data_IF_332918790136
#
_entry.id   IF_332918790136
#
_cell.length_a   1.000
_cell.length_b   1.000
_cell.length_c   1.000
_cell.angle_alpha   90.00
_cell.angle_beta   90.00
_cell.angle_gamma   90.00
#
_symmetry.space_group_name_H-M   'P 1'
#
loop_
_entity.id
_entity.type
_entity.pdbx_description
1 polymer ?
#
# COMPACT_ATOMS: atom_id res chain seq x y z
N UNK A 1 -41.10 -10.33 -12.70
CA UNK A 1 -39.78 -9.47 -12.47
C UNK A 1 -40.34 -7.88 -12.52
N UNK A 2 -39.90 -7.72 -10.96
CA UNK A 2 -40.40 -6.49 -10.74
C UNK A 2 -38.73 -5.30 -11.77
N UNK A 3 -39.50 -4.49 -12.37
CA UNK A 3 -38.54 -3.49 -13.00
C UNK A 3 -37.65 -2.66 -12.22
N UNK A 4 -36.66 -2.80 -11.53
CA UNK A 4 -35.50 -1.67 -10.72
C UNK A 4 -36.58 -0.59 -11.62
N UNK A 5 -36.36 0.21 -10.86
CA UNK A 5 -36.33 1.94 -11.86
C UNK A 5 -35.35 2.30 -12.00
N UNK A 6 -34.99 2.77 -12.75
CA UNK A 6 -33.30 2.98 -13.48
C UNK A 6 -32.74 4.11 -12.64
N UNK A 7 -33.11 4.37 -12.12
CA UNK A 7 -32.37 5.25 -10.84
C UNK A 7 -31.84 4.86 -9.45
N UNK A 8 -32.60 3.65 -9.27
CA UNK A 8 -31.66 2.61 -8.19
C UNK A 8 -30.59 1.79 -8.85
N UNK A 9 -30.56 1.42 -10.58
CA UNK A 9 -29.31 1.36 -10.86
C UNK A 9 -27.99 2.38 -10.99
N UNK A 10 -28.37 3.59 -11.36
CA UNK A 10 -27.72 4.68 -10.90
C UNK A 10 -27.36 4.76 -9.67
N UNK A 11 -27.76 4.47 -8.71
CA UNK A 11 -27.21 5.03 -7.56
C UNK A 11 -26.54 4.08 -6.90
N UNK A 12 -26.60 2.33 -6.85
CA UNK A 12 -25.78 1.33 -6.99
C UNK A 12 -23.94 1.61 -7.72
N UNK A 13 -24.24 1.65 -8.89
CA UNK A 13 -22.92 2.15 -9.59
C UNK A 13 -22.56 3.37 -9.28
N UNK A 14 -22.84 4.12 -8.65
CA UNK A 14 -22.34 5.46 -8.07
C UNK A 14 -21.82 5.26 -6.45
N UNK A 15 -22.57 3.90 -5.56
CA UNK A 15 -21.82 3.40 -4.38
C UNK A 15 -20.66 2.76 -4.85
N UNK A 16 -20.96 1.68 -5.50
CA UNK A 16 -19.91 1.07 -6.01
C UNK A 16 -18.79 1.49 -6.55
N UNK A 17 -18.05 2.57 -7.05
CA UNK A 17 -17.53 3.08 -7.23
C UNK A 17 -16.91 4.37 -6.47
N UNK A 18 -18.28 4.68 -5.26
CA UNK A 18 -16.90 5.31 -3.81
C UNK A 18 -16.54 4.19 -2.87
N UNK A 19 -17.79 2.63 -2.87
CA UNK A 19 -16.10 1.90 -2.21
C UNK A 19 -15.09 1.41 -2.54
N UNK A 20 -14.83 1.77 -3.76
CA UNK A 20 -13.61 1.19 -4.38
C UNK A 20 -12.25 2.85 -4.26
N UNK A 21 -12.88 3.77 -3.50
CA UNK A 21 -11.98 4.91 -3.00
C UNK A 21 -11.24 4.60 -1.73
N UNK A 22 -10.15 4.73 -1.48
CA UNK A 22 -9.34 4.35 -0.37
C UNK A 22 -9.43 6.19 0.05
N UNK A 23 -8.67 6.57 1.20
CA UNK A 23 -8.43 7.45 1.85
C UNK A 23 -7.14 7.97 2.02
N UNK A 24 -6.69 8.57 1.43
CA UNK A 24 -5.06 8.97 1.54
C UNK A 24 -4.83 9.70 2.74
N UNK A 25 -4.29 8.30 3.78
CA UNK A 25 -3.56 8.75 5.19
C UNK A 25 -2.79 9.99 5.47
N UNK A 26 -1.95 10.32 4.49
CA UNK A 26 -0.96 11.86 4.72
C UNK A 26 -1.63 13.27 4.07
N UNK A 27 -3.06 12.69 2.82
CA UNK A 27 -3.33 14.12 2.58
C UNK A 27 -4.89 14.19 2.82
N UNK A 28 -5.24 12.76 3.52
CA UNK A 28 -6.86 12.74 3.55
C UNK A 28 -8.26 12.76 2.30
N UNK A 29 -7.15 12.98 1.08
CA UNK A 29 -8.35 12.75 0.04
C UNK A 29 -8.47 11.22 -0.15
N UNK A 30 -9.93 11.17 -0.76
CA UNK A 30 -10.53 10.15 -1.63
C UNK A 30 -9.51 9.62 -2.86
N UNK A 31 -9.00 8.76 -3.13
CA UNK A 31 -8.01 8.12 -4.28
C UNK A 31 -8.34 6.47 -4.57
N UNK A 32 -8.78 6.42 -6.14
CA UNK A 32 -8.95 4.75 -6.58
C UNK A 32 -8.24 4.19 -6.53
N UNK A 33 -6.80 4.83 -7.14
CA UNK A 33 -5.35 4.06 -7.22
C UNK A 33 -4.50 4.56 -5.80
N UNK A 34 -4.24 4.22 -4.92
CA UNK A 34 -3.13 4.40 -4.08
C UNK A 34 -1.85 4.90 -4.46
N UNK A 35 -0.91 3.51 -5.48
CA UNK A 35 0.11 3.43 -5.84
C UNK A 35 0.07 4.80 -6.87
N UNK A 36 -0.29 5.17 -7.54
CA UNK A 36 -0.38 6.48 -8.75
C UNK A 36 -0.64 7.54 -7.89
N UNK A 37 -1.59 7.95 -6.73
CA UNK A 37 -1.75 8.81 -5.91
C UNK A 37 -0.38 9.45 -5.45
N UNK A 38 0.61 8.27 -4.51
CA UNK A 38 1.49 8.39 -3.93
C UNK A 38 2.69 9.21 -4.61
N UNK A 39 2.65 8.77 -5.59
CA UNK A 39 3.42 8.66 -6.62
C UNK A 39 3.66 10.28 -7.59
N UNK A 40 2.63 10.42 -7.98
CA UNK A 40 2.00 12.08 -8.16
C UNK A 40 2.26 12.87 -7.42
N UNK A 41 1.47 12.77 -5.81
CA UNK A 41 1.26 13.55 -4.91
C UNK A 41 2.11 13.37 -4.07
N UNK A 42 2.75 12.77 -3.48
CA UNK A 42 4.02 12.22 -2.44
C UNK A 42 4.94 11.70 -2.30
N UNK A 43 6.00 12.71 -3.80
CA UNK A 43 7.00 11.99 -4.42
C UNK A 43 7.98 11.83 -2.85
N UNK A 44 7.87 12.73 -2.28
CA UNK A 44 8.80 12.99 -1.29
C UNK A 44 9.12 12.02 0.04
N UNK A 45 7.32 11.59 0.43
CA UNK A 45 7.68 10.34 1.29
C UNK A 45 8.12 8.85 0.69
N UNK A 46 7.80 9.20 -0.75
CA UNK A 46 8.77 7.55 -1.28
C UNK A 46 10.04 7.63 -1.54
N UNK A 47 10.73 8.51 -1.37
CA UNK A 47 12.12 8.83 -0.91
C UNK A 47 12.78 8.62 -0.25
N UNK A 48 11.82 9.29 1.52
CA UNK A 48 12.08 9.26 2.70
C UNK A 48 12.33 7.38 3.13
N UNK A 49 11.29 6.73 2.47
CA UNK A 49 11.38 5.52 2.65
C UNK A 49 12.26 4.22 2.00
N UNK A 50 12.66 4.66 0.76
CA UNK A 50 13.89 4.64 -0.10
C UNK A 50 15.34 4.27 0.73
N UNK A 51 15.20 6.21 1.18
CA UNK A 51 16.81 5.76 1.64
C UNK A 51 16.61 5.45 3.00
N UNK A 52 15.34 4.78 3.76
CA UNK A 52 15.58 4.29 5.01
C UNK A 52 15.84 2.94 4.54
N UNK A 53 15.68 2.27 3.75
CA UNK A 53 16.17 0.95 3.59
C UNK A 53 17.84 0.80 2.95
N UNK A 54 18.66 0.83 4.06
CA UNK A 54 19.87 0.55 3.89
C UNK A 54 19.75 -1.06 4.41
N UNK A 55 20.56 -1.70 3.42
CA UNK A 55 20.83 -2.88 3.86
C UNK A 55 21.27 -3.22 5.53
N UNK A 56 20.24 -3.84 6.05
CA UNK A 56 21.37 -4.58 7.26
C UNK A 56 22.23 -4.91 6.94
N UNK A 57 23.63 -4.69 6.80
CA UNK A 57 24.37 -5.37 6.63
C UNK A 57 23.87 -6.96 8.00
N UNK A 58 23.86 -8.05 7.25
CA UNK A 58 23.90 -9.39 7.88
C UNK A 58 24.87 -9.86 8.28
N UNK A 59 24.80 -9.27 9.70
CA UNK A 59 26.31 -9.64 10.92
C UNK A 59 26.87 -10.53 10.71
N UNK A 60 27.72 -10.93 10.03
CA UNK A 60 28.22 -12.50 10.46
C UNK A 60 28.51 -13.10 11.55
N UNK A 61 27.08 -13.72 11.50
CA UNK A 61 26.79 -14.97 13.04
C UNK A 61 27.19 -16.10 12.25
N UNK A 62 27.67 -16.75 11.25
CA UNK A 62 27.63 -17.93 10.79
C UNK A 62 28.92 -18.72 10.88
N UNK A 63 29.86 -17.86 11.58
CA UNK A 63 31.38 -18.35 11.39
C UNK A 63 31.21 -19.09 13.17
N UNK A 64 30.79 -18.71 14.45
CA UNK A 64 30.75 -19.77 15.55
C UNK A 64 30.23 -20.56 15.50
N UNK A 65 29.49 -21.56 14.93
CA UNK A 65 28.62 -22.47 15.10
C UNK A 65 29.34 -24.17 14.72
N UNK A 66 30.02 -24.12 13.74
CA UNK A 66 31.28 -24.99 13.86
C UNK A 66 32.39 -25.17 15.01
N UNK A 67 32.60 -23.26 15.84
CA UNK A 67 33.76 -24.00 16.70
C UNK A 67 32.83 -24.73 18.02
N UNK A 68 32.04 -24.30 18.33
CA UNK A 68 30.36 -24.86 19.56
C UNK A 68 30.83 -26.67 19.33
N UNK A 69 30.56 -27.25 18.10
CA UNK A 69 30.12 -28.25 18.14
C UNK A 69 31.93 -29.07 17.52
N UNK A 70 32.52 -29.35 18.59
CA UNK A 70 33.86 -30.07 18.13
C UNK A 70 33.84 -31.36 17.68
N UNK A 71 33.88 -31.43 16.25
CA UNK A 71 33.64 -32.29 15.43
C UNK A 71 35.19 -32.70 15.06
#
# INVERSE_FOLDING_TARGET
>A
MKRKHPDVARYLKKREAREDLTICGLCGRMVKNWREHIQESHPEEIAKHIRKKKPKEEDTEKEDLTRMFNL
#
